data_IF_028716736312
#
_entry.id   IF_028716736312
#
_cell.length_a   1.000
_cell.length_b   1.000
_cell.length_c   1.000
_cell.angle_alpha   90.00
_cell.angle_beta   90.00
_cell.angle_gamma   90.00
#
_symmetry.space_group_name_H-M   'P 1'
#
loop_
_entity.id
_entity.type
_entity.pdbx_description
1 polymer ?
#
# COMPACT_ATOMS: atom_id res chain seq x y z
N UNK A 1 -19.43 -33.02 -3.97
CA UNK A 1 -19.24 -32.88 -3.08
C UNK A 1 -17.84 -32.34 -2.45
N UNK A 2 -17.04 -33.09 -2.35
CA UNK A 2 -15.24 -33.13 -2.30
C UNK A 2 -14.98 -31.90 -2.79
N UNK A 3 -14.96 -31.51 -4.11
CA UNK A 3 -14.51 -30.69 -4.98
C UNK A 3 -15.29 -28.86 -4.27
N UNK A 4 -16.44 -28.93 -4.10
CA UNK A 4 -17.60 -28.03 -3.40
C UNK A 4 -17.04 -27.28 -1.71
N UNK A 5 -16.72 -28.23 -1.29
CA UNK A 5 -15.75 -28.38 0.14
C UNK A 5 -14.48 -27.60 -0.22
N UNK A 6 -13.71 -28.34 -0.96
CA UNK A 6 -12.82 -27.78 -1.11
C UNK A 6 -12.47 -26.11 -1.69
N UNK A 7 -13.19 -25.81 -2.68
CA UNK A 7 -13.72 -24.40 -3.56
C UNK A 7 -14.21 -23.69 -2.05
N UNK A 8 -15.15 -23.77 -1.41
CA UNK A 8 -15.64 -23.37 -0.18
C UNK A 8 -14.39 -23.21 0.63
N UNK A 9 -13.79 -23.65 1.31
CA UNK A 9 -12.46 -23.85 1.90
C UNK A 9 -11.54 -22.72 1.49
N UNK A 10 -10.84 -22.72 0.37
CA UNK A 10 -9.92 -21.71 -0.19
C UNK A 10 -10.61 -20.08 -0.14
N UNK A 11 -12.04 -20.38 -0.79
CA UNK A 11 -12.31 -19.37 -0.91
C UNK A 11 -12.82 -17.92 0.74
N UNK A 12 -13.05 -19.34 1.83
CA UNK A 12 -13.40 -18.95 3.15
C UNK A 12 -11.70 -18.04 3.70
N UNK A 13 -10.64 -19.29 3.16
CA UNK A 13 -8.83 -18.82 3.68
C UNK A 13 -8.23 -17.53 2.80
N UNK A 14 -8.84 -17.29 1.67
CA UNK A 14 -8.69 -16.35 1.14
C UNK A 14 -9.24 -14.74 1.01
N UNK A 15 -10.44 -15.09 1.98
CA UNK A 15 -11.29 -14.19 2.35
C UNK A 15 -11.07 -13.75 3.69
N UNK A 16 -10.26 -14.88 4.83
CA UNK A 16 -9.38 -13.80 5.73
C UNK A 16 -8.15 -13.70 5.65
N UNK A 17 -7.48 -14.06 4.41
CA UNK A 17 -6.09 -13.43 4.38
C UNK A 17 -6.39 -12.00 3.95
N UNK A 18 -6.86 -11.41 3.16
CA UNK A 18 -7.25 -10.27 3.03
C UNK A 18 -8.09 -9.14 4.00
N UNK A 19 -8.69 -9.45 5.35
CA UNK A 19 -9.21 -9.44 6.25
C UNK A 19 -7.88 -8.66 7.07
N UNK A 20 -7.07 -9.80 7.46
CA UNK A 20 -5.59 -9.41 8.10
C UNK A 20 -4.89 -8.17 7.59
N UNK A 21 -4.91 -8.34 5.89
CA UNK A 21 -4.04 -7.34 5.41
C UNK A 21 -4.77 -5.68 5.41
N UNK A 22 -5.85 -6.07 5.57
CA UNK A 22 -6.33 -4.78 5.85
C UNK A 22 -6.56 -3.75 7.68
N UNK A 23 -5.78 -3.23 8.13
CA UNK A 23 -5.65 -2.33 9.01
C UNK A 23 -5.18 -1.04 8.89
N UNK A 24 -5.87 0.37 9.62
CA UNK A 24 -7.46 0.44 10.30
C UNK A 24 -8.10 1.38 9.17
N UNK A 25 -9.67 1.30 9.62
CA UNK A 25 -9.90 2.30 9.40
C UNK A 25 -10.20 3.06 10.57
N UNK A 26 -9.69 4.37 10.01
CA UNK A 26 -9.34 5.46 11.32
C UNK A 26 -10.40 6.50 10.97
N UNK A 27 -11.77 7.10 11.89
CA UNK A 27 -12.70 7.91 11.59
C UNK A 27 -12.19 9.14 11.70
N UNK A 28 -12.66 10.07 10.25
CA UNK A 28 -12.52 11.20 9.94
C UNK A 28 -12.94 12.29 11.07
N UNK A 29 -11.64 12.78 12.07
CA UNK A 29 -11.91 13.95 13.04
C UNK A 29 -11.49 15.53 12.50
N UNK A 30 -12.60 15.86 12.30
CA UNK A 30 -12.44 17.42 11.41
C UNK A 30 -11.18 18.75 12.40
N UNK A 31 -11.40 19.25 11.65
CA UNK A 31 -10.77 20.90 11.24
C UNK A 31 -9.64 21.25 12.52
N UNK A 32 -9.10 22.80 12.11
CA UNK A 32 -7.70 22.85 12.68
C UNK A 32 -7.91 23.81 13.58
N UNK A 33 -6.69 24.41 14.41
CA UNK A 33 -6.72 25.43 15.79
C UNK A 33 -5.37 25.80 15.56
N UNK A 34 -4.91 27.19 15.09
CA UNK A 34 -3.71 28.24 14.60
C UNK A 34 -3.13 28.53 16.14
N UNK A 35 -1.80 28.38 16.16
CA UNK A 35 -0.95 29.09 17.24
C UNK A 35 -0.12 29.79 16.64
N UNK A 36 0.49 30.86 16.40
CA UNK A 36 1.56 31.32 15.02
C UNK A 36 2.86 32.33 15.97
N UNK A 37 3.98 31.72 15.61
CA UNK A 37 5.11 32.38 15.66
C UNK A 37 6.36 32.24 14.90
N UNK A 38 7.09 33.21 14.10
CA UNK A 38 7.69 32.69 12.95
C UNK A 38 9.06 32.63 12.75
N UNK A 39 9.79 32.16 12.42
CA UNK A 39 11.22 32.56 12.15
C UNK A 39 11.96 30.70 11.91
N UNK A 40 12.57 30.83 10.76
CA UNK A 40 13.13 29.46 9.83
C UNK A 40 12.19 28.73 9.14
N UNK A 41 12.16 28.51 7.74
CA UNK A 41 11.36 27.91 6.98
C UNK A 41 11.61 26.65 7.40
N UNK A 42 10.15 26.34 7.84
CA UNK A 42 9.75 24.73 8.06
C UNK A 42 9.60 24.11 6.48
N UNK A 43 10.33 23.80 5.68
CA UNK A 43 10.04 22.81 4.92
C UNK A 43 8.93 21.28 6.08
N UNK A 44 7.91 21.08 5.62
CA UNK A 44 7.27 20.43 6.19
C UNK A 44 8.04 19.27 6.47
N UNK A 45 8.61 18.94 7.43
CA UNK A 45 9.33 17.20 7.91
C UNK A 45 7.99 16.53 7.67
N UNK A 46 7.71 15.80 6.36
CA UNK A 46 6.37 15.53 5.94
C UNK A 46 7.23 14.11 6.68
N UNK A 47 6.65 13.79 7.47
CA UNK A 47 7.73 12.62 8.68
C UNK A 47 7.30 11.45 7.92
N UNK A 48 9.07 11.29 7.81
CA UNK A 48 9.35 10.35 6.70
C UNK A 48 8.85 8.85 7.78
N UNK A 49 7.66 8.78 7.11
CA UNK A 49 6.78 7.50 7.02
C UNK A 49 7.40 6.72 6.52
N UNK A 50 8.04 6.10 7.11
CA UNK A 50 8.78 5.16 6.16
C UNK A 50 7.69 3.94 5.68
N UNK A 51 6.95 4.07 4.52
CA UNK A 51 6.12 3.35 4.28
C UNK A 51 6.53 1.94 4.02
N UNK A 52 5.46 0.53 4.28
CA UNK A 52 5.68 -0.68 5.03
C UNK A 52 6.03 -1.42 3.17
N UNK A 53 7.44 -1.42 3.01
CA UNK A 53 7.60 -2.13 1.71
C UNK A 53 7.23 -3.04 1.75
N UNK A 54 6.06 -3.46 1.26
CA UNK A 54 5.33 -4.98 0.75
C UNK A 54 5.41 -5.96 -0.55
N UNK A 55 5.41 -4.61 -1.58
CA UNK A 55 4.95 -5.50 -2.68
C UNK A 55 6.30 -5.10 -3.74
N UNK A 56 7.32 -4.88 -3.41
CA UNK A 56 8.84 -5.06 -4.11
C UNK A 56 9.38 -6.26 -3.79
N UNK A 57 9.06 -6.32 -2.24
CA UNK A 57 10.23 -7.42 -1.25
C UNK A 57 9.74 -8.44 -1.29
N UNK A 58 8.36 -8.62 -1.09
CA UNK A 58 7.64 -9.79 -0.82
C UNK A 58 7.25 -10.87 -2.42
N UNK A 59 7.23 -9.88 -3.15
CA UNK A 59 7.10 -10.43 -4.55
C UNK A 59 8.33 -10.47 -5.41
N UNK A 60 9.29 -10.64 -4.80
CA UNK A 60 10.61 -10.34 -5.57
C UNK A 60 10.87 -11.75 -5.52
N UNK A 61 10.69 -12.50 -4.96
CA UNK A 61 10.80 -14.25 -5.11
C UNK A 61 10.08 -15.03 -6.35
N UNK A 62 8.83 -14.03 -6.67
CA UNK A 62 7.32 -14.52 -7.70
C UNK A 62 8.20 -14.20 -8.78
N UNK A 63 9.37 -13.13 -9.13
CA UNK A 63 9.40 -12.47 -9.96
C UNK A 63 8.44 -11.19 -10.81
N UNK A 64 6.99 -11.15 -9.87
CA UNK A 64 6.02 -10.45 -10.43
C UNK A 64 5.70 -9.31 -9.71
N UNK A 65 7.16 -8.62 -8.80
CA UNK A 65 7.39 -7.43 -8.11
C UNK A 65 6.67 -6.16 -9.12
N UNK A 66 7.48 -6.31 -10.26
CA UNK A 66 7.05 -4.80 -11.34
C UNK A 66 5.83 -4.71 -11.36
N UNK A 67 4.83 -6.35 -11.51
CA UNK A 67 3.38 -6.15 -11.82
C UNK A 67 2.70 -5.79 -11.36
N UNK A 68 2.77 -6.62 -9.80
CA UNK A 68 1.95 -5.47 -8.60
C UNK A 68 2.28 -4.24 -8.25
N UNK A 69 3.13 -3.95 -8.39
CA UNK A 69 3.62 -2.23 -8.49
C UNK A 69 3.17 -1.35 -9.77
N UNK A 70 3.28 -2.26 -10.78
CA UNK A 70 2.57 -1.58 -11.80
C UNK A 70 1.01 -1.14 -11.67
N UNK A 71 0.21 -2.61 -10.95
CA UNK A 71 -1.14 -2.18 -10.92
C UNK A 71 -1.72 -1.54 -9.12
N UNK A 72 -0.99 -1.43 -8.69
CA UNK A 72 -1.36 -0.40 -7.46
C UNK A 72 -1.34 0.84 -8.26
N UNK A 73 0.18 1.27 -9.15
CA UNK A 73 -0.29 2.53 -9.69
C UNK A 73 -1.18 2.91 -10.60
N UNK A 74 -1.38 2.00 -11.34
CA UNK A 74 -2.57 2.14 -11.93
C UNK A 74 -3.89 2.37 -11.63
N UNK A 75 -4.16 1.41 -10.75
CA UNK A 75 -5.44 1.98 -9.35
C UNK A 75 -6.00 3.28 -8.79
N UNK A 76 -4.39 3.87 -8.92
CA UNK A 76 -4.15 5.26 -8.43
C UNK A 76 -4.21 6.00 -9.37
N UNK A 77 -4.68 5.59 -10.60
CA UNK A 77 -4.27 7.05 -11.54
C UNK A 77 -3.50 7.47 -12.31
N UNK A 78 -2.44 6.45 -12.22
CA UNK A 78 -1.01 6.64 -12.91
C UNK A 78 -0.95 5.59 -14.32
N UNK A 79 -0.36 5.80 -14.85
CA UNK A 79 0.18 5.25 -15.92
C UNK A 79 1.25 3.93 -15.86
N UNK A 80 1.54 3.52 -14.73
CA UNK A 80 2.16 2.46 -14.02
C UNK A 80 3.24 2.64 -13.05
N UNK A 81 4.03 1.56 -13.21
CA UNK A 81 5.28 1.98 -12.02
C UNK A 81 6.11 0.76 -11.96
N UNK A 82 7.00 0.74 -11.43
CA UNK A 82 8.46 -0.40 -11.23
C UNK A 82 8.51 -0.22 -10.10
N UNK A 83 9.43 -1.54 -9.77
CA UNK A 83 10.03 -1.45 -8.73
C UNK A 83 11.39 -1.22 -8.84
N UNK A 84 12.29 0.36 -8.22
CA UNK A 84 13.89 0.25 -7.90
C UNK A 84 14.85 -0.57 -7.81
N UNK A 85 16.08 0.07 -7.92
CA UNK A 85 17.38 -1.16 -7.09
C UNK A 85 17.26 -1.40 -5.26
N UNK A 86 15.91 -0.20 -5.08
CA UNK A 86 16.06 -0.19 -3.18
C UNK A 86 14.77 -0.79 -2.60
N UNK A 87 14.05 -1.52 -3.80
CA UNK A 87 12.80 -2.03 -3.29
C UNK A 87 11.68 -1.27 -3.08
N UNK A 88 12.00 0.09 -3.66
CA UNK A 88 10.53 1.29 -3.91
C UNK A 88 9.51 1.01 -5.29
N UNK A 89 8.59 0.89 -5.07
CA UNK A 89 7.77 1.25 -6.38
C UNK A 89 7.49 2.71 -6.18
N UNK A 90 8.09 2.93 -7.84
CA UNK A 90 7.71 3.93 -8.16
C UNK A 90 6.98 3.95 -9.20
N UNK A 91 5.85 4.80 -8.87
CA UNK A 91 4.97 5.49 -9.80
C UNK A 91 5.32 6.57 -10.92
N UNK A 92 4.43 6.04 -11.93
CA UNK A 92 4.68 7.20 -13.45
C UNK A 92 3.32 7.57 -13.66
N UNK A 93 3.20 9.17 -13.81
CA UNK A 93 2.12 9.74 -14.65
C UNK A 93 2.08 9.45 -16.12
#
# INVERSE_FOLDING_TARGET
>A
MKTIVLFAGLICAFCLFQAISAAPAGTDVGEPEETQLPGFGEQPLSELIRQKRATCDLLSGFGIKHSACAAHCLLRGNRGGYCNGRGVCECRN
#
